data_IF_398011048519
#
_entry.id   IF_398011048519
#
_cell.length_a   1.000
_cell.length_b   1.000
_cell.length_c   1.000
_cell.angle_alpha   90.00
_cell.angle_beta   90.00
_cell.angle_gamma   90.00
#
_symmetry.space_group_name_H-M   'P 1'
#
loop_
_entity.id
_entity.type
_entity.pdbx_description
1 polymer ?
#
# COMPACT_ATOMS: atom_id res chain seq x y z
N UNK A 1 -5.35 -16.31 -12.89
CA UNK A 1 -4.64 -15.85 -12.30
C UNK A 1 -3.93 -16.99 -11.24
N UNK A 2 -2.78 -17.04 -11.10
CA UNK A 2 -1.83 -18.27 -10.03
C UNK A 2 -1.51 -17.55 -8.84
N UNK A 3 -2.28 -17.62 -7.85
CA UNK A 3 -2.22 -17.36 -6.67
C UNK A 3 -1.81 -18.76 -5.85
N UNK A 4 -0.84 -18.52 -5.09
CA UNK A 4 -0.23 -19.47 -4.36
C UNK A 4 -0.08 -19.20 -2.55
N UNK A 5 -0.15 -20.45 -1.84
CA UNK A 5 -0.03 -20.35 -0.20
C UNK A 5 1.48 -19.84 -0.17
N UNK A 6 2.63 -19.40 0.68
CA UNK A 6 3.36 -19.51 1.57
C UNK A 6 3.78 -19.35 2.68
N UNK A 7 3.91 -19.96 3.50
CA UNK A 7 4.03 -20.23 4.73
C UNK A 7 5.88 -19.82 4.96
N UNK A 8 6.02 -18.85 6.17
CA UNK A 8 6.95 -18.44 6.86
C UNK A 8 6.55 -18.15 8.33
N UNK A 9 7.69 -18.72 9.11
CA UNK A 9 7.55 -18.70 10.23
C UNK A 9 6.16 -19.06 10.89
N UNK A 10 5.62 -19.67 10.58
CA UNK A 10 4.30 -20.16 11.07
C UNK A 10 2.94 -19.14 10.16
N UNK A 11 3.30 -18.19 9.80
CA UNK A 11 2.70 -16.79 8.99
C UNK A 11 2.19 -17.51 7.64
N UNK A 12 1.12 -17.57 6.99
CA UNK A 12 0.74 -17.55 6.05
C UNK A 12 0.54 -16.38 5.07
N UNK A 13 1.13 -16.43 4.34
CA UNK A 13 1.06 -15.39 2.68
C UNK A 13 0.59 -16.20 2.03
N UNK A 14 -0.34 -15.12 1.00
CA UNK A 14 -1.29 -16.09 -0.03
C UNK A 14 -0.44 -14.72 -1.09
N UNK A 15 0.21 -15.38 -2.00
CA UNK A 15 0.73 -14.57 -3.46
C UNK A 15 0.64 -14.72 -4.37
N UNK A 16 0.56 -13.67 -5.62
CA UNK A 16 0.31 -13.60 -7.04
C UNK A 16 1.99 -13.56 -7.43
N UNK A 17 2.96 -14.72 -7.85
CA UNK A 17 3.99 -14.94 -8.55
C UNK A 17 4.29 -15.27 -9.63
N UNK A 18 4.96 -14.13 -10.85
CA UNK A 18 4.89 -14.73 -11.93
C UNK A 18 6.17 -14.04 -12.51
N UNK A 19 7.30 -15.04 -13.49
CA UNK A 19 8.15 -14.20 -14.20
C UNK A 19 9.44 -14.90 -13.07
N UNK A 20 10.52 -15.24 -13.55
CA UNK A 20 12.26 -15.69 -13.08
C UNK A 20 13.17 -14.57 -13.58
N UNK A 21 12.91 -13.55 -13.42
CA UNK A 21 13.77 -12.44 -13.99
C UNK A 21 14.32 -11.76 -12.36
N UNK A 22 14.83 -10.54 -11.98
CA UNK A 22 14.97 -9.56 -10.97
C UNK A 22 13.30 -9.34 -10.27
N UNK A 23 13.39 -8.99 -8.81
CA UNK A 23 12.38 -9.38 -8.67
C UNK A 23 11.50 -7.56 -8.30
N UNK A 24 10.37 -7.80 -8.42
CA UNK A 24 9.86 -7.00 -7.97
C UNK A 24 8.47 -6.76 -7.24
N UNK A 25 8.31 -6.87 -6.05
CA UNK A 25 7.48 -6.51 -5.15
C UNK A 25 6.50 -5.53 -4.99
N UNK A 26 5.09 -6.04 -5.44
CA UNK A 26 4.16 -5.08 -4.90
C UNK A 26 2.91 -5.32 -3.80
N UNK A 27 3.55 -3.74 -2.70
CA UNK A 27 2.15 -4.13 -1.70
C UNK A 27 1.46 -3.08 -1.63
N UNK A 28 0.40 -3.38 -1.67
CA UNK A 28 -1.14 -2.34 -1.49
C UNK A 28 -1.48 -2.28 -0.34
N UNK A 29 -2.67 -1.21 -0.20
CA UNK A 29 -3.39 -0.65 0.88
C UNK A 29 -4.86 -0.99 0.97
N UNK A 30 -4.97 -0.32 1.50
CA UNK A 30 -6.79 -0.42 1.95
C UNK A 30 -7.61 0.21 0.79
N UNK A 31 -8.26 -0.60 -0.10
CA UNK A 31 -9.03 -1.94 0.37
C UNK A 31 -8.41 -2.91 -0.66
N UNK A 32 -7.64 -2.71 -1.09
CA UNK A 32 -7.01 -3.37 -1.82
C UNK A 32 -6.51 -4.92 -1.80
N UNK A 33 -5.39 -5.54 -2.58
CA UNK A 33 -5.26 -7.15 -2.67
C UNK A 33 -4.31 -6.63 -3.47
N UNK A 34 -3.43 -7.99 -3.77
CA UNK A 34 -2.27 -8.03 -4.55
C UNK A 34 -2.66 -8.07 -6.06
N UNK A 35 -4.39 -8.49 -6.20
CA UNK A 35 -4.89 -8.15 -7.21
C UNK A 35 -4.98 -6.64 -8.05
N UNK A 36 -5.34 -5.90 -7.24
CA UNK A 36 -4.86 -4.40 -7.42
C UNK A 36 -3.58 -3.92 -8.41
N UNK A 37 -2.41 -4.83 -8.83
CA UNK A 37 -1.59 -4.87 -9.25
C UNK A 37 -1.48 -5.43 -10.84
N UNK A 38 -3.09 -5.91 -11.31
CA UNK A 38 -3.31 -6.89 -11.94
C UNK A 38 -2.40 -6.75 -13.63
N UNK A 39 -3.09 -5.15 -13.62
CA UNK A 39 -2.33 -5.01 -14.62
C UNK A 39 -1.01 -4.52 -14.85
N UNK A 40 0.07 -4.67 -13.82
CA UNK A 40 1.67 -4.83 -13.89
C UNK A 40 2.06 -6.25 -14.34
N UNK A 41 1.47 -7.10 -13.66
CA UNK A 41 2.29 -8.19 -14.25
C UNK A 41 2.50 -8.39 -15.45
N UNK A 42 1.67 -8.34 -16.44
CA UNK A 42 2.21 -8.65 -17.68
C UNK A 42 3.35 -7.56 -17.99
N UNK A 43 3.42 -6.19 -18.38
CA UNK A 43 4.18 -5.86 -18.67
C UNK A 43 5.79 -6.08 -17.69
N UNK A 44 5.68 -6.16 -17.00
CA UNK A 44 6.95 -6.46 -15.54
C UNK A 44 7.61 -8.06 -16.21
N UNK A 45 6.66 -9.12 -16.38
CA UNK A 45 7.03 -10.03 -16.84
C UNK A 45 7.73 -10.13 -18.20
N UNK A 46 6.70 -9.69 -19.52
CA UNK A 46 7.21 -8.94 -20.64
C UNK A 46 8.87 -8.77 -20.83
N UNK A 47 8.96 -7.67 -20.06
CA UNK A 47 10.30 -7.21 -19.94
C UNK A 47 11.11 -7.96 -19.00
N UNK A 48 11.09 -8.87 -18.58
CA UNK A 48 11.55 -10.12 -17.83
C UNK A 48 12.07 -10.04 -16.67
N UNK A 49 11.31 -9.10 -15.73
CA UNK A 49 11.31 -9.20 -14.22
C UNK A 49 10.32 -10.21 -13.91
N UNK A 50 10.51 -10.83 -12.37
CA UNK A 50 9.56 -11.30 -11.33
C UNK A 50 8.37 -10.41 -10.87
N UNK A 51 7.38 -10.46 -11.35
CA UNK A 51 6.87 -9.46 -10.49
C UNK A 51 5.65 -10.25 -9.01
N UNK A 52 6.22 -9.86 -8.00
CA UNK A 52 5.00 -10.61 -6.78
C UNK A 52 4.48 -9.23 -6.23
N UNK A 53 2.81 -10.06 -5.86
CA UNK A 53 2.01 -9.29 -5.38
C UNK A 53 1.41 -10.03 -4.55
N UNK A 54 1.88 -9.23 -2.66
CA UNK A 54 1.21 -10.52 -1.81
C UNK A 54 -0.47 -9.83 -0.98
N UNK A 55 -1.43 -10.41 -0.76
CA UNK A 55 -2.33 -10.19 -0.50
C UNK A 55 -1.52 -9.69 1.19
N UNK A 56 -1.57 -8.74 1.67
CA UNK A 56 -0.73 -7.78 2.84
C UNK A 56 -1.41 -8.50 3.69
N UNK A 57 -1.01 -8.57 5.38
CA UNK A 57 -1.41 -8.88 6.20
C UNK A 57 -2.79 -8.53 6.86
N UNK A 58 -3.98 -9.46 6.68
CA UNK A 58 -5.03 -8.99 7.24
C UNK A 58 -6.47 -9.22 5.95
N UNK A 59 -5.85 -9.48 4.90
CA UNK A 59 -6.31 -9.34 3.58
C UNK A 59 -6.06 -10.54 2.76
N UNK A 60 -7.23 -10.97 1.60
CA UNK A 60 -7.59 -12.09 0.82
C UNK A 60 -7.02 -13.29 1.77
N UNK A 61 -6.07 -14.45 1.77
CA UNK A 61 -5.95 -15.37 2.14
C UNK A 61 -4.91 -15.25 2.88
N UNK A 62 -4.38 -14.08 3.30
CA UNK A 62 -2.92 -14.43 3.65
C UNK A 62 -3.52 -13.81 5.22
N UNK A 63 -3.04 -14.46 6.26
CA UNK A 63 -3.05 -14.07 7.62
C UNK A 63 -3.71 -13.33 8.11
N UNK A 64 -4.32 -12.88 9.77
CA UNK A 64 -5.01 -11.82 9.96
C UNK A 64 -4.50 -11.67 11.58
N UNK A 65 -3.49 -11.20 11.98
CA UNK A 65 -2.98 -11.10 13.31
C UNK A 65 -4.28 -11.10 13.92
N UNK A 66 -4.28 -10.90 14.91
CA UNK A 66 -5.56 -10.69 16.37
C UNK A 66 -4.98 -8.80 16.60
N UNK A 67 -3.78 -8.93 16.99
CA UNK A 67 -2.60 -7.95 18.19
C UNK A 67 -2.64 -6.53 16.55
N UNK A 68 -2.63 -5.31 17.11
CA UNK A 68 -2.42 -4.37 16.24
C UNK A 68 -1.00 -4.18 15.94
N UNK A 69 0.00 -4.39 17.08
CA UNK A 69 1.29 -3.96 16.88
C UNK A 69 1.65 -4.76 15.61
N UNK A 70 1.31 -6.08 14.99
CA UNK A 70 1.30 -6.97 13.81
C UNK A 70 1.19 -5.88 12.75
N UNK A 71 0.13 -5.32 12.70
CA UNK A 71 -0.25 -4.12 11.89
C UNK A 71 1.31 -3.35 11.49
N UNK A 72 2.25 -3.03 12.45
CA UNK A 72 2.71 -1.72 12.11
C UNK A 72 3.98 -1.97 10.91
N UNK A 73 4.20 -0.68 10.65
CA UNK A 73 5.19 -0.87 8.93
C UNK A 73 6.22 -1.77 9.17
N UNK A 74 6.86 -1.48 10.82
CA UNK A 74 7.99 -2.02 11.00
C UNK A 74 7.85 -3.79 11.33
N UNK A 75 6.88 -4.13 11.81
CA UNK A 75 6.05 -5.84 11.50
C UNK A 75 6.06 -6.17 10.52
N UNK A 76 5.36 -5.62 9.71
CA UNK A 76 5.06 -6.05 8.48
C UNK A 76 6.33 -6.27 7.45
N UNK A 77 7.02 -4.80 7.62
CA UNK A 77 8.61 -4.85 6.71
C UNK A 77 9.49 -6.04 7.37
N UNK A 78 9.45 -6.49 8.51
CA UNK A 78 10.47 -7.50 8.21
C UNK A 78 9.72 -8.91 8.34
N UNK A 79 8.32 -9.13 8.11
CA UNK A 79 7.48 -10.52 7.62
C UNK A 79 7.68 -10.31 6.29
N UNK A 80 7.99 -8.79 5.53
CA UNK A 80 8.38 -9.05 4.30
C UNK A 80 9.70 -9.51 3.80
N UNK A 81 10.59 -9.59 4.54
CA UNK A 81 12.03 -9.39 4.48
C UNK A 81 11.92 -11.15 4.48
N UNK A 82 11.16 -11.64 5.63
CA UNK A 82 11.74 -12.77 5.59
C UNK A 82 10.32 -13.96 4.11
N UNK A 83 9.36 -13.36 3.96
CA UNK A 83 9.27 -13.61 2.71
C UNK A 83 9.76 -13.48 1.72
N UNK A 84 11.21 -12.76 1.23
CA UNK A 84 11.63 -12.74 0.58
C UNK A 84 12.85 -13.84 0.49
N UNK A 85 13.23 -14.34 1.81
CA UNK A 85 14.06 -15.21 1.98
C UNK A 85 13.62 -16.77 1.13
N UNK A 86 12.35 -16.89 1.78
CA UNK A 86 11.77 -18.33 1.65
C UNK A 86 11.22 -18.04 -0.25
N UNK A 87 11.68 -16.92 -0.34
CA UNK A 87 11.22 -16.69 -2.21
C UNK A 87 12.35 -17.11 -2.77
N UNK A 88 13.77 -16.99 -2.20
CA UNK A 88 14.98 -17.13 -2.56
C UNK A 88 15.65 -15.63 -3.06
N UNK A 89 14.65 -14.38 -2.82
CA UNK A 89 14.88 -12.97 -3.86
C UNK A 89 15.70 -12.59 -2.45
N UNK A 90 17.30 -12.38 -3.11
CA UNK A 90 18.17 -11.89 -2.01
C UNK A 90 17.80 -10.52 -1.83
N UNK A 91 17.31 -9.53 -3.08
CA UNK A 91 17.30 -7.86 -2.90
C UNK A 91 16.22 -7.52 -4.09
N UNK A 92 14.83 -6.63 -3.70
CA UNK A 92 13.71 -6.44 -5.07
C UNK A 92 13.75 -5.17 -5.16
N UNK A 93 13.52 -4.85 -5.88
CA UNK A 93 12.44 -3.05 -6.48
C UNK A 93 10.97 -3.70 -5.49
N UNK A 94 10.85 -2.69 -3.99
CA UNK A 94 9.66 -2.32 -3.85
C UNK A 94 9.04 -1.69 -4.05
N UNK A 95 7.48 -2.21 -4.45
CA UNK A 95 6.73 -1.17 -4.64
C UNK A 95 5.56 -1.15 -3.67
N UNK A 96 5.00 0.41 -3.42
CA UNK A 96 4.12 0.64 -2.19
C UNK A 96 3.35 1.80 -2.91
N UNK A 97 2.10 1.34 -2.42
CA UNK A 97 0.90 1.91 -2.47
C UNK A 97 -0.15 2.12 -1.05
N UNK A 98 -0.44 2.87 -1.15
CA UNK A 98 -1.05 3.35 0.50
C UNK A 98 -0.55 3.16 1.10
N UNK A 99 -1.27 2.06 2.07
CA UNK A 99 -0.53 1.39 3.34
C UNK A 99 0.64 0.28 2.73
N UNK A 100 0.97 0.08 1.96
CA UNK A 100 2.07 -0.69 1.14
C UNK A 100 3.06 0.11 1.09
N UNK A 101 2.95 1.81 0.66
CA UNK A 101 4.18 2.64 0.76
C UNK A 101 4.93 2.80 2.10
N UNK A 102 3.92 3.31 3.20
CA UNK A 102 4.97 3.32 4.70
C UNK A 102 5.82 1.99 4.68
N UNK A 103 5.21 0.70 4.13
CA UNK A 103 6.00 -0.69 4.63
C UNK A 103 7.27 -0.64 3.72
N UNK A 104 7.00 -0.57 2.37
CA UNK A 104 8.27 -0.14 1.24
C UNK A 104 9.32 0.82 1.59
N UNK A 105 9.06 2.06 2.12
CA UNK A 105 10.06 2.75 2.73
C UNK A 105 10.45 2.20 4.12
N UNK A 106 10.05 1.92 4.93
CA UNK A 106 10.09 0.79 5.93
C UNK A 106 10.91 -0.43 6.12
N UNK A 107 10.83 -0.80 5.31
CA UNK A 107 11.98 -2.00 4.47
C UNK A 107 13.07 -1.33 3.72
N UNK A 108 13.00 -0.54 3.62
CA UNK A 108 14.47 0.19 2.74
C UNK A 108 15.26 0.71 3.92
N UNK A 109 14.47 1.27 4.69
CA UNK A 109 14.87 2.03 6.11
C UNK A 109 15.66 1.17 7.18
N UNK A 110 14.99 -0.02 6.98
CA UNK A 110 15.63 -1.27 8.21
C UNK A 110 16.18 -2.24 7.46
N UNK A 111 16.33 -2.55 6.16
CA UNK A 111 16.77 -3.56 5.60
C UNK A 111 17.55 -3.04 3.94
N UNK A 112 18.09 -2.19 4.00
CA UNK A 112 18.61 -1.54 2.72
C UNK A 112 19.44 -2.37 1.91
N UNK A 113 19.60 -3.71 2.28
CA UNK A 113 20.81 -4.32 1.38
C UNK A 113 20.01 -5.49 0.40
N UNK A 114 18.13 -5.19 1.33
CA UNK A 114 17.54 -6.45 0.54
C UNK A 114 16.50 -5.12 -0.19
N UNK A 115 16.77 -4.15 -0.58
CA UNK A 115 15.63 -2.99 -1.71
C UNK A 115 17.10 -2.26 -2.21
N UNK A 116 16.44 -2.55 -3.69
CA UNK A 116 17.71 -2.54 -4.81
C UNK A 116 17.20 -0.71 -5.05
N UNK A 117 16.05 -0.55 -5.02
CA UNK A 117 15.03 0.43 -5.88
C UNK A 117 13.56 0.38 -5.17
N UNK A 118 13.01 1.48 -5.15
CA UNK A 118 11.67 1.87 -4.28
C UNK A 118 10.79 2.50 -5.61
N UNK A 119 9.80 2.22 -5.22
CA UNK A 119 8.73 2.80 -6.08
C UNK A 119 7.53 3.20 -4.77
N UNK A 120 7.15 4.45 -4.79
CA UNK A 120 5.98 5.04 -4.19
C UNK A 120 5.09 5.30 -4.87
N UNK A 121 3.25 5.01 -4.90
CA UNK A 121 2.18 5.27 -5.26
C UNK A 121 1.33 5.86 -4.53
N UNK A 122 0.78 7.36 -4.69
CA UNK A 122 -0.42 7.93 -4.02
C UNK A 122 0.39 8.56 -2.49
N UNK A 123 1.27 7.87 -2.21
CA UNK A 123 1.78 8.47 -0.74
C UNK A 123 3.54 8.64 -0.43
N UNK A 124 3.68 9.82 -0.76
CA UNK A 124 4.67 10.40 -0.27
C UNK A 124 5.30 10.01 0.60
N UNK A 125 6.58 9.57 0.83
CA UNK A 125 7.75 9.82 1.85
C UNK A 125 8.05 10.72 2.48
N UNK A 126 7.47 10.23 4.35
CA UNK A 126 7.31 11.10 5.10
C UNK A 126 8.38 10.70 6.45
N UNK A 127 9.75 12.20 6.05
CA UNK A 127 10.16 11.89 7.45
C UNK A 127 10.03 12.27 8.85
N UNK A 128 8.89 13.01 8.75
CA UNK A 128 8.30 13.18 9.95
C UNK A 128 7.53 12.35 10.58
N UNK A 129 7.51 12.66 12.00
CA UNK A 129 6.67 11.92 12.58
C UNK A 129 5.07 13.11 13.16
N UNK A 130 4.26 12.47 13.02
CA UNK A 130 3.07 13.65 13.72
C UNK A 130 3.55 14.07 14.66
N UNK A 131 3.25 15.36 15.18
CA UNK A 131 3.42 16.05 16.65
C UNK A 131 2.98 15.90 17.51
N UNK A 132 1.98 14.88 17.12
CA UNK A 132 1.32 14.46 18.96
C UNK A 132 0.32 12.82 18.33
N UNK A 133 0.35 12.36 19.17
CA UNK A 133 -0.24 10.98 19.17
C UNK A 133 -1.84 10.67 17.89
N UNK A 134 -1.81 9.86 16.80
CA UNK A 134 -2.20 10.23 15.48
C UNK A 134 -4.02 9.65 15.90
N UNK A 135 -3.93 9.37 17.14
CA UNK A 135 -5.71 9.01 17.78
C UNK A 135 -6.24 10.42 18.35
N UNK A 136 -5.28 10.69 18.84
CA UNK A 136 -5.80 12.03 19.25
C UNK A 136 -5.83 13.44 18.25
N UNK A 137 -4.74 13.41 17.51
CA UNK A 137 -4.77 13.94 16.44
C UNK A 137 -6.54 13.72 15.30
N UNK A 138 -6.67 12.88 14.75
CA UNK A 138 -7.47 12.19 14.92
C UNK A 138 -9.21 12.58 15.20
N UNK A 139 -8.97 12.55 16.59
CA UNK A 139 -10.48 12.94 17.34
C UNK A 139 -10.59 14.35 17.03
N UNK A 140 -9.77 14.88 17.20
CA UNK A 140 -9.99 16.74 17.52
C UNK A 140 -10.07 16.90 16.05
N UNK A 141 -10.14 16.52 15.13
CA UNK A 141 -10.68 16.87 13.60
C UNK A 141 -12.21 16.08 13.00
N UNK A 142 -12.07 15.42 13.60
CA UNK A 142 -13.68 14.32 13.89
C UNK A 142 -14.77 15.46 14.20
N UNK A 143 -14.61 15.84 15.02
CA UNK A 143 -15.74 17.05 15.18
C UNK A 143 -16.57 18.42 14.36
N UNK A 144 -15.22 18.27 13.31
CA UNK A 144 -15.48 18.62 11.93
C UNK A 144 -15.77 18.30 10.77
N UNK A 145 -15.04 16.87 10.37
CA UNK A 145 -14.93 16.45 9.76
C UNK A 145 -15.34 14.66 9.94
N UNK A 146 -15.83 14.57 8.57
CA UNK A 146 -16.28 13.11 9.04
C UNK A 146 -14.77 12.26 8.41
N UNK A 147 -13.78 11.86 9.15
CA UNK A 147 -12.78 11.21 9.10
C UNK A 147 -12.60 9.71 9.71
N UNK A 148 -12.52 9.17 8.29
CA UNK A 148 -12.67 7.88 8.28
C UNK A 148 -11.47 6.99 9.34
N UNK A 149 -10.25 7.75 9.26
CA UNK A 149 -9.01 7.61 10.51
C UNK A 149 -9.31 7.66 11.34
N UNK A 150 -10.50 8.02 12.11
CA UNK A 150 -11.53 8.77 13.92
C UNK A 150 -12.29 7.39 13.33
N UNK A 151 -13.08 7.37 12.38
CA UNK A 151 -14.12 6.32 12.39
C UNK A 151 -14.21 4.39 12.73
N UNK A 152 -12.93 4.15 12.01
CA UNK A 152 -12.18 3.05 11.95
C UNK A 152 -11.36 2.62 13.10
N UNK A 153 -11.14 3.88 14.38
CA UNK A 153 -10.50 3.62 15.68
C UNK A 153 -11.52 2.20 16.17
N UNK A 154 -12.58 2.33 16.50
CA UNK A 154 -13.21 1.89 17.55
C UNK A 154 -13.52 0.38 16.76
N UNK A 155 -13.55 -1.38 17.47
CA UNK A 155 -13.10 -2.57 16.97
C UNK A 155 -14.92 -2.58 16.96
N UNK A 156 -15.31 -3.13 15.62
CA UNK A 156 -16.82 -3.56 15.37
C UNK A 156 -17.64 -2.89 14.75
N UNK A 157 -17.49 -1.14 15.24
CA UNK A 157 -17.99 -0.09 14.86
C UNK A 157 -18.32 -0.04 12.70
N UNK A 158 -17.36 0.07 12.36
CA UNK A 158 -17.01 -0.21 11.25
C UNK A 158 -17.71 -1.11 10.27
N UNK A 159 -17.19 -2.74 10.99
CA UNK A 159 -17.22 -3.65 10.71
C UNK A 159 -18.90 -3.88 10.31
N UNK A 160 -19.58 -3.46 11.21
CA UNK A 160 -21.40 -3.73 11.92
C UNK A 160 -21.73 -2.82 10.60
N UNK A 161 -20.97 -2.31 10.31
CA UNK A 161 -22.04 -1.41 8.47
C UNK A 161 -21.49 -1.83 7.27
N UNK A 162 -19.98 -1.96 7.74
CA UNK A 162 -19.37 -2.37 5.79
C UNK A 162 -19.12 -4.03 5.52
N UNK A 163 -19.15 -4.63 6.70
CA UNK A 163 -19.10 -6.19 6.34
C UNK A 163 -20.32 -6.46 5.59
N UNK A 164 -21.70 -6.14 6.12
CA UNK A 164 -23.24 -6.58 5.42
C UNK A 164 -23.05 -5.71 3.53
N UNK A 165 -22.23 -5.06 3.51
CA UNK A 165 -22.38 -3.98 2.05
C UNK A 165 -21.41 -4.26 1.71
N UNK A 166 -20.62 -5.51 1.66
CA UNK A 166 -19.24 -5.24 1.05
C UNK A 166 -19.25 -4.51 -0.57
N UNK A 167 -19.61 -5.04 -1.35
CA UNK A 167 -19.92 -4.84 -3.02
C UNK A 167 -20.10 -3.15 -3.24
N UNK A 168 -21.08 -2.80 -1.90
CA UNK A 168 -21.67 -0.58 -1.91
C UNK A 168 -20.42 -0.11 -1.86
N UNK A 169 -20.08 -0.56 -0.39
CA UNK A 169 -19.26 -0.11 -0.20
C UNK A 169 -17.32 0.29 -0.66
N UNK A 170 -17.50 -0.88 -1.18
CA UNK A 170 -16.05 -0.56 -2.07
C UNK A 170 -16.40 0.07 -3.52
N UNK A 171 -17.38 -0.28 -4.20
CA UNK A 171 -17.65 0.70 -5.30
C UNK A 171 -17.37 2.24 -5.01
N UNK A 172 -17.98 2.19 -4.19
CA UNK A 172 -18.59 4.10 -3.33
C UNK A 172 -17.41 4.92 -3.26
N UNK A 173 -16.33 3.55 -2.37
CA UNK A 173 -15.02 3.88 -2.19
C UNK A 173 -14.06 4.04 -3.38
N UNK A 174 -14.21 2.99 -4.12
CA UNK A 174 -13.57 3.32 -5.18
C UNK A 174 -13.60 4.25 -6.23
N UNK A 175 -15.09 4.62 -6.81
CA UNK A 175 -14.81 5.90 -7.25
C UNK A 175 -14.91 7.60 -6.31
N UNK A 176 -15.30 7.61 -4.63
CA UNK A 176 -14.54 8.68 -4.13
C UNK A 176 -13.32 9.07 -3.97
N UNK A 177 -12.46 7.91 -4.29
CA UNK A 177 -11.01 8.13 -4.18
C UNK A 177 -10.83 8.22 -5.80
N UNK A 178 -11.50 8.04 -6.75
CA UNK A 178 -10.85 8.17 -7.87
C UNK A 178 -10.67 9.78 -8.37
N UNK A 179 -10.17 10.04 -9.84
CA UNK A 179 -10.04 11.00 -10.11
C UNK A 179 -11.11 11.59 -10.82
N UNK A 180 -12.10 11.04 -10.27
CA UNK A 180 -13.71 11.12 -11.02
C UNK A 180 -14.35 11.97 -9.62
N UNK A 181 -13.98 12.44 -8.51
CA UNK A 181 -14.65 12.49 -7.62
C UNK A 181 -13.59 13.74 -6.54
N UNK A 182 -14.29 14.88 -6.20
CA UNK A 182 -13.18 15.39 -4.73
C UNK A 182 -13.35 14.66 -3.45
N UNK A 183 -12.51 13.71 -2.89
CA UNK A 183 -12.78 13.11 -1.83
C UNK A 183 -13.39 14.04 -0.81
N UNK A 184 -12.31 15.22 -0.50
CA UNK A 184 -12.21 16.00 0.71
C UNK A 184 -13.86 16.90 0.75
N UNK A 185 -14.98 16.50 -0.22
CA UNK A 185 -16.30 16.78 0.05
C UNK A 185 -17.03 16.06 1.06
N UNK A 186 -16.31 14.42 1.47
CA UNK A 186 -16.85 14.17 2.61
C UNK A 186 -16.51 14.13 3.78
N UNK A 187 -15.59 15.55 3.70
CA UNK A 187 -15.16 16.13 5.29
C UNK A 187 -15.98 17.15 5.24
N UNK A 188 -17.70 17.58 4.58
CA UNK A 188 -17.91 18.57 4.94
C UNK A 188 -19.59 18.00 5.92
N UNK A 189 -19.15 16.86 6.50
CA UNK A 189 -19.89 16.51 7.47
C UNK A 189 -19.04 16.30 8.89
N UNK A 190 -19.54 16.01 10.41
CA UNK A 190 -18.83 15.62 11.26
C UNK A 190 -18.54 14.13 11.55
N UNK A 191 -18.24 13.92 12.13
CA UNK A 191 -18.15 12.41 12.25
C UNK A 191 -19.22 11.69 13.17
N UNK A 192 -20.05 12.64 14.58
CA UNK A 192 -20.44 12.31 15.56
C UNK A 192 -21.98 11.69 14.35
N UNK A 193 -22.71 10.69 14.86
CA UNK A 193 -23.95 9.94 14.32
C UNK A 193 -23.89 9.67 12.53
N UNK A 194 -22.81 9.79 12.21
CA UNK A 194 -22.62 9.28 10.76
C UNK A 194 -21.72 7.82 11.10
N UNK A 195 -21.88 6.88 9.68
CA UNK A 195 -21.46 5.95 9.38
C UNK A 195 -20.61 6.38 8.36
N UNK A 196 -19.92 5.57 7.71
CA UNK A 196 -19.34 5.82 6.63
C UNK A 196 -20.05 5.89 4.64
N UNK A 197 -20.73 5.01 5.05
CA UNK A 197 -22.00 5.06 3.73
C UNK A 197 -22.82 6.11 3.43
N UNK A 198 -22.91 6.61 4.96
CA UNK A 198 -23.69 7.81 4.86
C UNK A 198 -23.23 9.13 4.07
N UNK A 199 -21.65 9.42 4.01
CA UNK A 199 -21.37 10.52 4.02
C UNK A 199 -20.49 9.97 2.29
N UNK A 200 -19.91 8.80 1.53
CA UNK A 200 -19.22 8.51 1.01
C UNK A 200 -20.33 8.64 -0.42
N UNK A 201 -20.45 9.53 -1.62
CA UNK A 201 -20.77 9.67 -2.90
C UNK A 201 -21.67 8.60 -3.86
N UNK A 202 -22.74 8.58 -4.20
CA UNK A 202 -23.28 7.59 -4.81
C UNK A 202 -22.55 7.41 -5.97
N UNK A 203 -21.69 6.23 -6.46
CA UNK A 203 -21.06 6.09 -7.30
C UNK A 203 -21.99 5.64 -8.70
N UNK A 204 -21.39 6.18 -9.82
CA UNK A 204 -22.28 5.78 -11.19
C UNK A 204 -22.00 4.33 -11.72
N UNK A 205 -22.81 3.79 -12.11
CA UNK A 205 -23.02 2.49 -13.04
C UNK A 205 -21.28 2.02 -13.42
N UNK A 206 -21.14 0.53 -13.11
CA UNK A 206 -19.88 0.27 -14.13
C UNK A 206 -20.47 0.13 -15.31
N UNK A 207 -19.69 -0.19 -16.39
CA UNK A 207 -17.66 0.03 -16.25
C UNK A 207 -17.39 1.44 -16.11
N UNK A 208 -16.00 1.86 -15.41
CA UNK A 208 -15.41 2.83 -15.41
C UNK A 208 -14.25 2.75 -16.28
N UNK A 209 -13.61 3.51 -16.67
CA UNK A 209 -12.37 3.33 -17.91
C UNK A 209 -11.27 2.30 -16.96
N UNK A 210 -11.15 2.45 -15.81
CA UNK A 210 -10.29 1.60 -15.05
C UNK A 210 -11.23 0.23 -14.26
N UNK A 211 -12.22 0.33 -14.14
CA UNK A 211 -12.50 -0.71 -13.33
C UNK A 211 -13.57 -1.23 -14.00
N UNK A 212 -14.47 -2.62 -13.51
CA UNK A 212 -15.71 -3.25 -14.21
C UNK A 212 -16.13 -4.17 -13.38
N UNK A 213 -17.33 -4.28 -13.70
CA UNK A 213 -18.36 -5.47 -12.69
C UNK A 213 -17.57 -6.84 -12.27
N UNK A 214 -17.34 -7.13 -13.13
CA UNK A 214 -16.20 -8.41 -13.08
C UNK A 214 -15.06 -8.34 -11.53
N UNK A 215 -14.29 -7.17 -12.23
CA UNK A 215 -13.09 -6.72 -10.90
C UNK A 215 -13.52 -6.44 -9.89
N UNK A 216 -14.67 -5.45 -9.63
CA UNK A 216 -15.46 -4.94 -8.38
C UNK A 216 -16.10 -6.45 -8.19
N UNK A 217 -16.76 -7.25 -8.60
CA UNK A 217 -17.08 -8.14 -8.27
C UNK A 217 -15.97 -9.69 -7.44
N UNK A 218 -14.60 -9.29 -7.96
CA UNK A 218 -13.61 -10.03 -6.84
C UNK A 218 -12.91 -9.33 -6.10
N UNK A 219 -13.12 -7.95 -5.97
CA UNK A 219 -12.66 -7.87 -4.38
C UNK A 219 -14.01 -7.61 -3.70
N UNK A 220 -15.45 -7.82 -3.85
CA UNK A 220 -16.67 -8.11 -2.98
C UNK A 220 -16.69 -9.15 -2.54
N UNK A 221 -16.13 -9.98 -3.15
CA UNK A 221 -16.09 -11.53 -3.34
C UNK A 221 -15.32 -11.91 -1.91
N UNK A 222 -13.38 -10.99 -2.08
CA UNK A 222 -12.71 -11.99 -0.58
C UNK A 222 -13.31 -10.88 0.31
N UNK A 223 -13.80 -9.71 0.09
CA UNK A 223 -14.30 -9.11 1.62
C UNK A 223 -15.89 -9.38 1.91
N UNK A 224 -16.58 -9.90 1.35
CA UNK A 224 -17.60 -10.95 1.67
C UNK A 224 -16.64 -12.17 2.78
N UNK A 225 -15.99 -12.35 2.20
CA UNK A 225 -15.27 -14.20 3.00
C UNK A 225 -14.87 -13.46 4.05
N UNK A 226 -14.36 -12.35 4.26
CA UNK A 226 -12.79 -11.97 5.30
C UNK A 226 -13.56 -10.90 6.18
N UNK A 227 -14.45 -10.07 5.51
CA UNK A 227 -14.70 -8.77 6.46
C UNK A 227 -13.80 -7.90 6.42
N UNK A 228 -14.31 -6.46 6.54
CA UNK A 228 -13.46 -5.05 6.54
C UNK A 228 -11.99 -5.03 7.87
N UNK A 229 -12.33 -6.49 9.24
CA UNK A 229 -11.78 -5.84 10.08
C UNK A 229 -10.16 -6.32 10.34
N UNK A 230 -9.49 -6.96 9.05
CA UNK A 230 -8.01 -6.84 8.78
C UNK A 230 -7.53 -5.90 8.30
N UNK A 231 -8.46 -4.90 7.44
CA UNK A 231 -7.98 -4.34 6.98
C UNK A 231 -8.03 -3.07 7.42
N UNK A 232 -9.25 -2.72 8.63
CA UNK A 232 -9.19 -1.65 9.56
C UNK A 232 -8.49 -2.07 10.55
N UNK A 233 -7.72 -2.77 11.29
CA UNK A 233 -6.49 -2.67 12.02
C UNK A 233 -5.12 -2.25 11.57
N UNK A 234 -5.12 -1.72 9.73
CA UNK A 234 -3.71 -0.91 9.80
C UNK A 234 -4.14 0.92 10.15
N UNK A 235 -5.37 0.45 10.00
CA UNK A 235 -5.98 2.02 10.54
C UNK A 235 -5.94 2.18 11.99
N UNK A 236 -6.12 0.77 13.08
CA UNK A 236 -5.70 0.84 14.53
C UNK A 236 -4.57 1.20 14.57
N UNK A 237 -3.97 0.77 13.65
CA UNK A 237 -1.91 0.38 14.29
C UNK A 237 -1.60 1.95 13.70
N UNK A 238 -2.26 3.26 13.98
CA UNK A 238 -2.02 4.16 13.61
C UNK A 238 -0.50 5.10 15.20
N UNK A 239 -0.65 4.49 16.12
CA UNK A 239 -0.36 4.81 17.37
C UNK A 239 0.67 4.13 17.60
N UNK A 240 0.26 2.80 17.47
CA UNK A 240 1.82 1.93 17.13
C UNK A 240 2.31 2.03 16.45
N UNK A 241 2.13 2.53 15.29
CA UNK A 241 3.12 2.66 14.08
C UNK A 241 4.10 4.15 14.72
N UNK A 242 3.31 5.08 15.12
CA UNK A 242 3.82 6.18 15.82
C UNK A 242 5.23 6.02 16.86
N UNK A 243 4.88 5.41 17.50
CA UNK A 243 5.73 4.76 18.67
C UNK A 243 6.98 4.18 17.80
N UNK A 244 6.73 3.14 16.76
CA UNK A 244 7.46 2.10 15.92
C UNK A 244 8.48 2.51 15.25
N UNK A 245 7.76 3.95 14.33
CA UNK A 245 8.44 4.63 13.45
C UNK A 245 9.33 5.59 14.37
N UNK A 246 9.94 6.02 15.45
CA UNK A 246 10.68 7.31 16.43
C UNK A 246 11.51 6.91 15.94
N UNK A 247 12.53 5.39 15.87
CA UNK A 247 14.08 5.37 15.20
C UNK A 247 14.56 5.95 13.95
N UNK A 248 13.55 5.85 12.98
CA UNK A 248 13.76 6.56 12.05
C UNK A 248 13.16 8.14 11.38
N UNK A 249 12.97 8.79 12.19
CA UNK A 249 12.39 10.08 12.01
C UNK A 249 13.74 11.12 11.82
N UNK A 250 13.53 11.47 10.82
CA UNK A 250 14.57 12.19 10.46
C UNK A 250 15.34 11.44 9.10
N UNK A 251 14.98 10.37 9.04
CA UNK A 251 16.10 9.29 8.06
C UNK A 251 15.60 9.42 6.67
N UNK A 252 17.26 9.16 5.56
CA UNK A 252 17.21 9.24 4.70
C UNK A 252 16.44 8.04 4.00
N UNK A 253 15.95 8.01 2.72
CA UNK A 253 15.93 6.88 1.72
C UNK A 253 17.09 6.87 1.22
N UNK A 254 18.07 6.28 1.04
CA UNK A 254 19.23 6.15 0.65
C UNK A 254 18.92 5.05 -1.04
N UNK A 255 18.42 4.61 -1.11
CA UNK A 255 18.09 3.59 -2.63
C UNK A 255 17.10 4.39 -3.27
N UNK A 256 17.67 4.12 -4.80
CA UNK A 256 16.45 5.02 -5.93
C UNK A 256 15.38 5.11 -5.79
N UNK A 257 14.67 5.85 -5.84
CA UNK A 257 13.26 5.82 -5.56
C UNK A 257 12.34 7.06 -6.88
N UNK A 258 11.30 6.09 -7.01
CA UNK A 258 10.46 7.15 -7.54
C UNK A 258 8.86 7.12 -6.98
N UNK A 259 8.53 8.52 -7.15
CA UNK A 259 7.13 8.62 -6.64
C UNK A 259 6.05 9.00 -7.78
N UNK A 260 5.25 8.32 -8.16
CA UNK A 260 4.08 8.22 -9.34
C UNK A 260 2.73 8.66 -7.86
N UNK A 261 1.75 9.64 -7.96
CA UNK A 261 0.42 9.78 -8.05
C UNK A 261 -0.35 10.63 -8.88
N UNK A 262 -2.03 10.47 -8.29
CA UNK A 262 -2.79 11.28 -9.29
C UNK A 262 -2.45 12.59 -8.59
N UNK A 263 -2.99 13.37 -9.66
CA UNK A 263 -2.99 14.90 -9.20
C UNK A 263 -4.16 15.21 -8.64
N UNK A 264 -5.03 14.62 -8.26
CA UNK A 264 -6.31 14.59 -7.46
C UNK A 264 -6.98 13.73 -6.58
N UNK A 265 -5.66 13.17 -6.59
CA UNK A 265 -5.39 12.19 -4.74
C UNK A 265 -5.55 13.07 -3.46
N UNK A 266 -6.48 12.44 -2.70
CA UNK A 266 -6.73 13.09 -1.46
C UNK A 266 -6.00 12.83 -0.76
N UNK A 267 -4.62 11.85 -0.67
CA UNK A 267 -3.87 11.61 0.08
C UNK A 267 -2.45 12.53 0.13
N UNK A 268 -1.90 12.84 -1.32
CA UNK A 268 -1.36 14.10 -1.49
C UNK A 268 -1.93 15.20 -1.26
N UNK A 269 -3.00 15.53 -1.49
CA UNK A 269 -3.50 16.90 -0.90
C UNK A 269 -3.59 17.01 0.85
N UNK A 270 -3.95 16.10 1.49
CA UNK A 270 -3.60 15.85 2.69
C UNK A 270 -2.47 16.04 3.55
N UNK A 271 -1.63 15.80 2.15
CA UNK A 271 0.08 15.86 3.15
C UNK A 271 0.69 17.06 3.13
N UNK A 272 -0.24 17.84 2.64
CA UNK A 272 0.47 19.34 2.40
C UNK A 272 1.20 19.86 1.33
N UNK A 273 1.10 20.93 1.07
CA UNK A 273 1.65 21.36 -0.02
C UNK A 273 3.42 21.59 0.33
N UNK A 274 4.13 21.52 1.13
CA UNK A 274 5.62 20.92 1.44
C UNK A 274 5.80 19.28 1.30
N UNK A 275 4.52 18.62 1.24
CA UNK A 275 5.19 17.23 1.47
C UNK A 275 6.49 16.77 0.54
N UNK A 276 5.70 17.01 -1.11
CA UNK A 276 6.97 16.50 -2.11
C UNK A 276 8.32 17.39 -2.14
N UNK A 277 7.88 18.40 -1.15
CA UNK A 277 9.67 19.08 -0.72
C UNK A 277 10.22 18.38 0.33
N UNK A 278 9.74 18.14 0.87
CA UNK A 278 10.71 17.00 2.00
C UNK A 278 10.89 16.14 1.55
N UNK A 279 9.71 14.92 0.82
CA UNK A 279 10.16 14.00 -0.02
C UNK A 279 11.71 14.52 -0.66
N UNK A 280 11.49 15.09 -1.42
CA UNK A 280 12.82 15.51 -2.08
C UNK A 280 14.13 15.84 -0.75
N UNK A 281 13.82 16.36 -0.07
CA UNK A 281 15.29 16.93 0.95
C UNK A 281 15.72 15.01 1.94
N UNK A 282 14.44 14.37 1.61
CA UNK A 282 15.34 13.36 2.37
C UNK A 282 14.76 11.73 1.70
N UNK A 283 15.42 12.06 0.23
CA UNK A 283 15.78 10.94 -0.77
C UNK A 283 16.47 11.38 -1.87
N UNK A 284 17.87 11.08 -1.49
CA UNK A 284 18.58 12.01 -2.43
C UNK A 284 18.95 11.63 -3.78
N UNK A 285 18.42 10.13 -4.01
CA UNK A 285 18.45 9.41 -5.13
C UNK A 285 16.58 8.97 -5.58
N UNK A 286 15.66 10.67 -5.64
CA UNK A 286 14.70 10.32 -6.62
C UNK A 286 14.78 10.65 -7.73
N UNK A 287 14.54 10.04 -8.40
CA UNK A 287 14.51 9.93 -9.85
C UNK A 287 13.37 9.95 -10.83
N UNK A 288 12.59 10.26 -10.00
CA UNK A 288 11.03 11.21 -10.22
C UNK A 288 10.00 11.67 -9.64
N UNK A 289 9.17 12.24 -9.82
CA UNK A 289 7.84 12.67 -8.94
C UNK A 289 7.34 13.02 -10.38
N UNK A 290 6.03 12.29 -10.51
CA UNK A 290 4.96 12.44 -11.68
C UNK A 290 3.78 12.16 -10.48
N UNK A 291 3.04 13.44 -11.06
CA UNK A 291 1.67 13.46 -10.67
C UNK A 291 0.83 13.27 -12.05
N UNK A 292 0.12 12.15 -11.99
CA UNK A 292 -0.80 12.05 -13.36
C UNK A 292 -2.08 12.69 -13.65
N UNK A 293 -2.57 13.31 -14.46
CA UNK A 293 -3.63 14.53 -14.57
C UNK A 293 -4.81 13.25 -14.66
N UNK A 294 -5.80 13.83 -13.93
CA UNK A 294 -7.29 13.48 -13.91
C UNK A 294 -7.12 12.08 -13.10
N UNK A 295 -5.96 11.55 -12.67
CA UNK A 295 -6.01 10.27 -11.43
C UNK A 295 -6.26 10.69 -10.39
N UNK A 296 -7.00 9.29 -9.71
CA UNK A 296 -7.23 10.18 -7.90
C UNK A 296 -6.01 9.04 -7.47
N UNK A 297 -6.63 8.24 -6.52
CA UNK A 297 -5.57 7.35 -5.18
C UNK A 297 -5.27 6.00 -6.39
N UNK A 298 -5.99 5.14 -6.87
CA UNK A 298 -5.40 3.84 -7.33
C UNK A 298 -4.76 4.47 -8.67
N UNK A 299 -3.73 4.71 -8.55
CA UNK A 299 -3.24 5.53 -9.91
C UNK A 299 -2.57 4.19 -10.59
N UNK A 300 -1.97 3.35 -10.23
CA UNK A 300 -1.87 1.99 -10.91
C UNK A 300 -2.93 1.35 -11.58
N UNK A 301 -4.18 1.52 -11.30
CA UNK A 301 -5.34 0.90 -12.20
C UNK A 301 -5.63 2.14 -12.94
N UNK A 302 -5.89 3.12 -12.40
CA UNK A 302 -6.53 4.08 -13.13
C UNK A 302 -5.68 5.32 -14.13
N UNK A 303 -4.04 5.09 -14.15
CA UNK A 303 -3.89 5.26 -15.51
C UNK A 303 -2.91 4.03 -15.74
N UNK A 304 -3.06 2.98 -15.53
CA UNK A 304 -2.00 1.67 -15.71
C UNK A 304 -1.12 1.68 -16.98
N UNK A 305 -1.59 2.26 -18.01
CA UNK A 305 -0.53 2.32 -18.94
C UNK A 305 1.27 3.48 -18.44
N UNK A 306 0.49 4.47 -18.25
CA UNK A 306 1.24 5.92 -17.99
C UNK A 306 2.60 5.04 -16.60
N UNK A 307 1.31 4.51 -15.70
CA UNK A 307 2.34 3.89 -14.27
C UNK A 307 3.44 2.99 -14.91
N UNK A 308 3.03 1.71 -15.68
CA UNK A 308 3.60 0.77 -16.47
C UNK A 308 5.07 1.28 -17.25
N UNK A 309 4.28 2.35 -17.87
CA UNK A 309 5.85 2.87 -18.51
C UNK A 309 6.83 3.81 -17.38
N UNK A 310 6.21 4.04 -16.19
CA UNK A 310 7.49 4.80 -15.58
C UNK A 310 8.48 3.74 -14.66
N UNK A 311 7.36 2.97 -14.39
CA UNK A 311 7.75 1.73 -13.58
C UNK A 311 9.02 1.21 -14.67
N UNK A 312 8.76 0.91 -15.82
CA UNK A 312 9.75 0.38 -16.35
C UNK A 312 10.82 0.75 -16.95
N UNK A 313 10.74 2.22 -17.06
CA UNK A 313 11.70 2.92 -17.41
C UNK A 313 12.73 3.56 -15.82
N UNK A 314 11.96 3.26 -14.69
CA UNK A 314 12.58 3.47 -13.61
C UNK A 314 13.94 2.32 -13.61
N UNK A 315 13.17 1.24 -13.78
CA UNK A 315 13.64 -0.39 -13.41
C UNK A 315 14.18 -0.37 -14.47
N UNK A 316 14.72 -0.27 -15.79
CA UNK A 316 15.83 -0.07 -17.01
C UNK A 316 16.82 0.67 -16.30
N UNK A 317 16.97 1.15 -15.41
CA UNK A 317 17.84 2.53 -14.46
C UNK A 317 18.28 1.32 -12.88
N UNK A 318 17.98 0.51 -12.94
CA UNK A 318 18.20 0.03 -11.49
C UNK A 318 19.17 -1.06 -11.79
N UNK A 319 20.53 -1.31 -11.10
CA UNK A 319 21.10 -2.79 -10.79
C UNK A 319 20.72 -3.61 -9.56
N UNK A 320 19.30 -4.38 -10.00
CA UNK A 320 19.04 -5.47 -8.70
C UNK A 320 20.36 -6.63 -8.65
N UNK A 321 21.28 -6.45 -7.15
CA UNK A 321 22.21 -7.36 -7.12
C UNK A 321 21.48 -8.99 -7.20
N UNK A 322 21.98 -9.95 -7.89
CA UNK A 322 21.64 -10.98 -8.01
C UNK A 322 22.74 -11.66 -7.18
N UNK A 323 22.71 -12.45 -6.16
CA UNK A 323 23.85 -13.63 -5.99
C UNK A 323 24.62 -14.55 -6.75
N UNK A 324 25.43 -14.32 -6.91
CA UNK A 324 26.12 -15.97 -7.89
C UNK A 324 25.85 -17.18 -6.33
N UNK A 325 25.64 -18.25 -6.97
CA UNK A 325 25.84 -19.39 -6.42
C UNK A 325 26.81 -20.14 -5.23
N UNK A 326 28.05 -18.68 -5.25
CA UNK A 326 28.96 -19.22 -4.36
C UNK A 326 28.87 -18.93 -3.12
N UNK A 327 27.92 -17.51 -2.92
CA UNK A 327 27.55 -16.89 -1.44
C UNK A 327 26.59 -17.65 -1.15
N UNK A 328 26.15 -18.73 -1.25
CA UNK A 328 25.07 -19.09 -0.64
C UNK A 328 25.78 -20.11 0.61
N UNK A 329 26.59 -20.56 0.90
CA UNK A 329 27.55 -21.32 0.94
C UNK A 329 27.84 -20.81 2.71
N UNK A 330 28.64 -19.72 2.70
CA UNK A 330 28.87 -18.93 3.69
C UNK A 330 28.24 -18.68 4.69
N UNK A 331 27.02 -18.33 4.47
CA UNK A 331 26.11 -18.26 5.69
C UNK A 331 25.82 -19.67 6.29
N UNK A 332 25.56 -20.48 6.19
CA UNK A 332 25.48 -22.14 6.75
C UNK A 332 26.68 -22.14 7.52
N UNK A 333 27.68 -21.51 7.62
CA UNK A 333 29.03 -22.19 8.81
C UNK A 333 29.03 -21.33 10.15
N UNK A 334 28.10 -20.39 10.17
CA UNK A 334 28.19 -19.04 11.33
C UNK A 334 26.96 -19.15 12.08
N UNK A 335 25.91 -20.30 11.98
CA UNK A 335 24.92 -19.90 12.73
C UNK A 335 25.71 -21.51 13.92
#
# INVERSE_FOLDING_TARGET
>A
MGSRIVEVDGFTWNIDDRGDGPAVVMCHGFPGLGYSYRHQFAPLVDAGYRAVAPDMPGYGRTDRPREVEEYTNVAVADRLVRLLDVLKIDSAIVVGHDFGAPVAWTTALRHPDRVAGLVLLAVPYAPDRMPARPSEIFRGLADKHFLHLHYFQEPGVAEAELDPHPREFLQRLFFALSGGYRYLDVWSHPSEGRGYLDVLPTAPELPWDWLDDDELAHYAAEFTRTGFGGGLSWYRAYDANWEASRPYEGAKVQVPTLFVAGDRDPVVAMSGSSALERMRAFVPDLRGVHLLEGAGHFVQMERRNEVNDLLLRFLSGIRIPTRTAEQHVHRRSST
#
